data_IF_788514963624
#
_entry.id   IF_788514963624
#
_cell.length_a   1.000
_cell.length_b   1.000
_cell.length_c   1.000
_cell.angle_alpha   90.00
_cell.angle_beta   90.00
_cell.angle_gamma   90.00
#
_symmetry.space_group_name_H-M   'P 1'
#
loop_
_entity.id
_entity.type
_entity.pdbx_description
1 polymer ?
#
# COMPACT_ATOMS: atom_id res chain seq x y z
N UNK A 1 4.78 5.11 -38.36
CA UNK A 1 4.37 3.85 -37.79
C UNK A 1 3.35 4.74 -36.61
N UNK A 2 2.48 3.33 -36.23
CA UNK A 2 1.23 3.95 -35.72
C UNK A 2 1.59 3.62 -33.87
N UNK A 3 0.91 4.54 -33.53
CA UNK A 3 1.24 5.09 -31.86
C UNK A 3 0.21 5.02 -31.12
N UNK A 4 -0.45 3.76 -30.95
CA UNK A 4 -2.19 3.56 -30.34
C UNK A 4 -2.43 4.11 -28.99
N UNK A 5 -1.39 3.68 -28.31
CA UNK A 5 -1.61 4.84 -27.02
C UNK A 5 -1.32 5.43 -26.48
N UNK A 6 -0.13 6.04 -27.39
CA UNK A 6 -0.08 7.89 -27.35
C UNK A 6 -1.48 8.71 -27.82
N UNK A 7 -1.85 8.09 -29.26
CA UNK A 7 -3.22 8.43 -30.08
C UNK A 7 -4.45 8.39 -28.81
N UNK A 8 -5.37 7.27 -28.18
CA UNK A 8 -5.51 6.74 -27.47
C UNK A 8 -5.63 8.25 -26.04
N UNK A 9 -4.33 8.35 -25.35
CA UNK A 9 -4.62 8.69 -24.01
C UNK A 9 -4.76 10.45 -24.76
N UNK A 10 -3.98 11.20 -26.02
CA UNK A 10 -4.45 12.39 -26.43
C UNK A 10 -5.75 12.13 -26.76
N UNK A 11 -6.60 11.48 -27.29
CA UNK A 11 -7.78 11.93 -27.11
C UNK A 11 -8.83 11.67 -26.12
N UNK A 12 -7.98 11.00 -24.94
CA UNK A 12 -8.93 11.32 -23.97
C UNK A 12 -8.54 12.81 -23.13
N UNK A 13 -7.35 12.91 -23.46
CA UNK A 13 -7.01 14.27 -22.48
C UNK A 13 -7.72 15.43 -23.00
N UNK A 14 -7.53 15.40 -24.55
CA UNK A 14 -8.37 16.44 -25.10
C UNK A 14 -9.94 16.54 -24.90
N UNK A 15 -10.46 15.84 -25.13
CA UNK A 15 -11.82 15.24 -24.21
C UNK A 15 -12.04 16.17 -22.95
N UNK A 16 -11.75 16.43 -22.07
CA UNK A 16 -11.52 17.12 -20.79
C UNK A 16 -12.52 16.44 -20.16
N UNK A 17 -13.04 14.95 -19.84
CA UNK A 17 -13.66 14.56 -19.03
C UNK A 17 -13.12 14.53 -17.64
N UNK A 18 -14.02 14.76 -17.20
CA UNK A 18 -13.78 14.47 -15.33
C UNK A 18 -13.17 13.25 -15.12
N UNK A 19 -12.21 13.63 -13.95
CA UNK A 19 -11.21 12.30 -13.92
C UNK A 19 -11.82 11.85 -12.41
N UNK A 20 -12.94 10.37 -12.87
CA UNK A 20 -13.40 10.25 -11.55
C UNK A 20 -12.28 9.14 -10.62
N UNK A 21 -11.97 8.05 -11.79
CA UNK A 21 -10.74 6.92 -11.08
C UNK A 21 -9.47 7.18 -10.97
N UNK A 22 -9.04 6.36 -10.72
CA UNK A 22 -7.53 6.35 -10.16
C UNK A 22 -6.70 6.81 -11.70
N UNK A 23 -5.30 7.51 -11.73
CA UNK A 23 -4.17 7.90 -10.03
C UNK A 23 -5.14 8.72 -9.20
N UNK A 24 -4.57 9.08 -7.76
CA UNK A 24 -5.06 9.89 -6.98
C UNK A 24 -4.76 11.29 -7.58
N UNK A 25 -3.84 11.62 -8.65
CA UNK A 25 -3.70 13.01 -8.73
C UNK A 25 -4.90 13.93 -9.90
N UNK A 26 -5.46 13.04 -10.64
CA UNK A 26 -6.89 13.10 -11.29
C UNK A 26 -6.40 13.75 -12.53
N UNK A 27 -5.70 13.50 -13.02
CA UNK A 27 -5.04 14.21 -14.33
C UNK A 27 -4.08 15.49 -14.26
N UNK A 28 -3.16 15.05 -13.33
CA UNK A 28 -2.63 16.18 -12.64
C UNK A 28 -3.51 17.69 -11.86
N UNK A 29 -4.38 17.75 -11.64
CA UNK A 29 -5.42 18.58 -11.06
C UNK A 29 -5.07 18.69 -9.69
N UNK A 30 -4.87 17.34 -8.76
CA UNK A 30 -4.40 17.26 -6.84
C UNK A 30 -3.14 17.37 -7.08
N UNK A 31 -2.68 17.97 -6.26
CA UNK A 31 -0.94 17.92 -5.81
C UNK A 31 -0.25 18.55 -6.57
N UNK A 32 1.25 17.53 -6.78
CA UNK A 32 2.58 18.91 -7.03
C UNK A 32 2.99 18.03 -7.67
N UNK A 33 2.26 17.40 -8.99
CA UNK A 33 3.25 16.17 -10.03
C UNK A 33 3.68 17.35 -10.93
N UNK A 34 2.95 18.53 -11.15
CA UNK A 34 3.20 19.61 -12.47
C UNK A 34 5.12 20.05 -12.01
N UNK A 35 5.41 20.06 -10.81
CA UNK A 35 7.12 20.00 -10.88
C UNK A 35 7.95 18.84 -10.89
N UNK A 36 7.00 18.00 -11.66
CA UNK A 36 8.16 16.71 -11.96
C UNK A 36 8.55 17.09 -13.59
N UNK A 37 9.72 16.95 -13.90
CA UNK A 37 10.41 16.90 -15.55
C UNK A 37 10.67 15.74 -15.64
N UNK A 38 10.77 15.76 -17.32
CA UNK A 38 10.63 14.13 -17.33
C UNK A 38 12.32 13.65 -17.33
N UNK A 39 13.05 14.83 -17.58
CA UNK A 39 14.61 14.69 -17.03
C UNK A 39 15.19 14.44 -15.23
N UNK A 40 13.83 14.00 -14.75
CA UNK A 40 14.45 13.35 -13.58
C UNK A 40 13.87 11.60 -13.69
N UNK A 41 13.67 11.41 -15.15
CA UNK A 41 13.96 9.77 -15.13
C UNK A 41 15.28 9.11 -15.43
N UNK A 42 16.06 9.21 -14.36
CA UNK A 42 17.56 8.48 -13.97
C UNK A 42 17.16 7.46 -13.29
N UNK A 43 18.45 6.95 -13.35
CA UNK A 43 18.68 5.38 -12.75
C UNK A 43 19.74 5.75 -11.47
N UNK A 44 20.69 5.00 -10.92
CA UNK A 44 21.22 5.04 -9.79
C UNK A 44 23.10 5.62 -10.52
N UNK A 45 22.84 6.42 -10.90
CA UNK A 45 24.48 7.20 -11.24
C UNK A 45 25.45 8.05 -9.99
N UNK A 46 26.53 8.17 -10.20
CA UNK A 46 27.38 8.78 -9.58
C UNK A 46 26.07 10.25 -8.51
N UNK A 47 26.54 10.25 -7.09
CA UNK A 47 25.77 11.53 -6.92
C UNK A 47 24.18 11.51 -6.52
N UNK A 48 23.33 10.07 -7.29
CA UNK A 48 22.01 9.67 -6.72
C UNK A 48 22.42 8.51 -5.50
N UNK A 49 21.59 7.74 -5.06
CA UNK A 49 21.50 6.53 -4.07
C UNK A 49 20.40 5.14 -4.82
N UNK A 50 20.96 3.85 -3.92
CA UNK A 50 20.35 2.89 -4.38
C UNK A 50 19.38 3.00 -3.70
N UNK A 51 17.62 2.28 -4.21
CA UNK A 51 16.76 2.15 -3.37
C UNK A 51 17.07 0.69 -2.94
N UNK A 52 17.76 0.03 -3.19
CA UNK A 52 17.57 -1.58 -2.64
C UNK A 52 18.81 -1.97 -1.09
N UNK A 53 20.04 -1.07 -1.29
CA UNK A 53 20.53 -0.57 -0.71
C UNK A 53 21.03 1.23 -0.26
N UNK A 54 19.75 1.77 0.29
CA UNK A 54 20.00 2.59 0.43
C UNK A 54 20.61 3.56 2.12
N UNK A 55 21.63 4.39 1.55
CA UNK A 55 22.86 4.96 2.33
C UNK A 55 22.82 6.81 2.29
N UNK A 56 21.76 7.46 1.51
CA UNK A 56 21.56 8.28 0.82
C UNK A 56 20.57 9.31 0.78
N UNK A 57 20.22 9.66 -0.26
CA UNK A 57 18.90 10.46 -0.43
C UNK A 57 17.54 9.64 -0.65
N UNK A 58 17.87 8.80 -0.23
CA UNK A 58 16.33 7.79 -0.60
C UNK A 58 16.04 7.20 0.73
N UNK A 59 17.09 7.11 1.40
CA UNK A 59 17.08 7.02 2.98
C UNK A 59 16.65 7.70 3.63
N UNK A 60 17.32 9.11 3.64
CA UNK A 60 16.57 10.44 4.09
C UNK A 60 15.08 10.60 3.65
N UNK A 61 14.77 10.12 2.05
CA UNK A 61 13.02 10.49 1.69
C UNK A 61 12.42 9.35 2.39
N UNK A 62 13.24 8.11 2.75
CA UNK A 62 12.10 6.89 3.13
C UNK A 62 11.87 7.53 5.00
N UNK A 63 12.69 7.59 5.57
CA UNK A 63 12.90 8.24 7.00
C UNK A 63 11.80 9.65 7.22
N UNK A 64 11.79 10.41 5.79
CA UNK A 64 10.07 11.08 5.92
C UNK A 64 9.57 11.03 5.40
N UNK A 65 9.01 9.35 4.80
CA UNK A 65 7.79 8.92 5.06
C UNK A 65 7.25 8.41 6.17
N UNK A 66 7.96 8.03 6.92
CA UNK A 66 7.42 7.52 8.48
C UNK A 66 6.06 8.37 8.75
N UNK A 67 4.93 7.96 9.34
CA UNK A 67 4.25 8.27 9.53
C UNK A 67 3.66 8.09 11.12
N UNK A 68 4.44 7.03 11.79
CA UNK A 68 4.58 6.55 12.61
C UNK A 68 5.65 6.02 13.47
N UNK A 69 6.14 6.37 14.87
CA UNK A 69 7.15 6.15 15.11
C UNK A 69 8.00 5.04 15.76
N UNK A 70 7.00 3.82 15.33
CA UNK A 70 7.54 2.32 15.41
C UNK A 70 7.30 1.84 14.23
N UNK A 71 6.98 2.31 13.32
CA UNK A 71 7.31 1.83 11.93
C UNK A 71 8.63 2.45 11.13
N UNK A 72 9.25 1.55 10.46
CA UNK A 72 10.59 2.33 9.21
C UNK A 72 9.43 1.78 7.87
N UNK A 73 9.44 3.09 7.13
CA UNK A 73 8.87 3.05 5.75
C UNK A 73 9.58 2.93 4.24
N UNK A 74 9.17 1.69 3.23
CA UNK A 74 10.34 1.44 2.22
C UNK A 74 9.47 2.01 0.97
N UNK A 75 9.94 2.73 -0.03
CA UNK A 75 9.54 3.29 -1.01
C UNK A 75 9.25 1.65 -2.67
N UNK A 76 7.74 1.56 -2.81
CA UNK A 76 7.23 0.63 -3.51
C UNK A 76 7.23 1.45 -4.92
N UNK A 77 7.95 0.97 -5.97
CA UNK A 77 7.66 1.37 -7.69
C UNK A 77 7.34 0.87 -8.22
N UNK A 78 7.03 -0.44 -8.03
CA UNK A 78 6.28 -1.08 -8.32
C UNK A 78 4.42 -1.89 -7.53
N UNK A 79 4.09 -1.04 -7.23
CA UNK A 79 3.17 -1.42 -6.10
C UNK A 79 3.20 -1.75 -5.09
N UNK A 80 2.04 -1.79 -4.60
CA UNK A 80 1.65 -2.50 -3.18
C UNK A 80 1.75 -4.12 -3.40
N UNK A 81 1.83 -4.59 -4.67
CA UNK A 81 1.80 -6.16 -4.69
C UNK A 81 3.62 -6.54 -4.45
N UNK A 82 4.42 -5.58 -5.20
CA UNK A 82 5.69 -6.13 -4.89
C UNK A 82 5.66 -6.02 -2.79
N UNK A 83 5.04 -5.01 -2.38
CA UNK A 83 5.34 -5.19 -0.98
C UNK A 83 4.14 -6.67 -0.20
N UNK A 84 3.44 -6.74 -1.14
CA UNK A 84 2.24 -8.25 -0.61
C UNK A 84 2.89 -9.32 -0.82
N UNK A 85 3.66 -9.07 -1.92
CA UNK A 85 4.59 -10.75 -2.54
C UNK A 85 6.02 -11.24 -1.28
N UNK A 86 6.49 -9.64 -1.16
CA UNK A 86 7.59 -9.87 -0.24
C UNK A 86 7.32 -10.71 1.40
N UNK A 87 6.28 -9.99 1.23
CA UNK A 87 5.95 -10.39 3.04
C UNK A 87 5.45 -12.00 2.80
N UNK A 88 4.91 -12.31 1.81
CA UNK A 88 4.29 -13.77 1.90
C UNK A 88 5.35 -14.73 1.35
N UNK A 89 6.40 -14.06 0.74
CA UNK A 89 7.41 -15.30 0.45
C UNK A 89 8.58 -15.32 1.76
N UNK A 90 8.69 -13.90 1.98
CA UNK A 90 9.05 -14.12 3.64
C UNK A 90 8.28 -15.26 4.78
N UNK A 91 6.89 -15.37 4.72
CA UNK A 91 6.53 -16.19 6.04
C UNK A 91 6.17 -17.80 4.98
N UNK A 92 7.06 -18.08 3.56
CA UNK A 92 6.85 -18.84 3.24
C UNK A 92 7.17 -20.29 3.37
N UNK A 93 7.97 -20.20 4.63
CA UNK A 93 9.64 -21.10 5.32
C UNK A 93 8.81 -21.46 6.37
N UNK A 94 7.94 -20.73 6.84
CA UNK A 94 7.58 -21.04 8.11
C UNK A 94 6.10 -22.45 8.13
N UNK A 95 6.24 -23.21 8.97
CA UNK A 95 5.11 -23.76 9.12
C UNK A 95 3.68 -23.38 9.68
N UNK A 96 2.63 -24.08 8.84
CA UNK A 96 1.04 -23.41 9.24
C UNK A 96 0.51 -22.96 7.47
N UNK A 97 -1.25 -22.53 7.99
CA UNK A 97 -1.05 -21.77 6.84
C UNK A 97 -1.19 -19.97 6.67
N UNK A 98 -1.69 -19.59 5.80
CA UNK A 98 -2.21 -18.35 5.83
C UNK A 98 -3.76 -18.01 5.73
N UNK A 99 -4.08 -17.33 6.75
CA UNK A 99 -5.11 -16.82 7.04
C UNK A 99 -5.69 -15.50 6.32
N UNK A 100 -6.88 -15.82 5.32
CA UNK A 100 -6.48 -14.54 4.64
C UNK A 100 -8.78 -13.91 4.31
N UNK A 101 -8.69 -12.83 4.49
CA UNK A 101 -10.05 -12.18 4.38
C UNK A 101 -11.02 -12.74 2.94
N UNK A 102 -11.96 -12.90 2.73
CA UNK A 102 -12.28 -13.02 1.34
C UNK A 102 -12.36 -11.68 0.02
N UNK A 103 -12.23 -10.62 0.64
CA UNK A 103 -11.69 -9.41 -0.16
C UNK A 103 -10.18 -9.12 -0.45
N UNK A 104 -9.65 -10.24 -0.09
CA UNK A 104 -7.80 -9.78 -0.68
C UNK A 104 -7.72 -9.67 -1.78
N UNK A 105 -7.12 -8.82 -2.55
CA UNK A 105 -6.69 -8.16 -3.65
C UNK A 105 -5.94 -9.51 -4.21
N UNK A 106 -5.73 -10.07 -5.73
CA UNK A 106 -5.64 -10.90 -6.17
C UNK A 106 -4.05 -10.89 -5.94
N UNK A 107 -3.37 -9.76 -5.83
CA UNK A 107 -1.87 -10.20 -5.62
C UNK A 107 -1.83 -11.41 -4.14
N UNK A 108 -2.05 -11.74 -3.53
CA UNK A 108 -2.70 -12.02 -2.39
C UNK A 108 -2.57 -13.65 -2.83
N UNK A 109 -3.19 -13.95 -3.70
CA UNK A 109 -3.66 -15.33 -4.35
C UNK A 109 -2.31 -15.83 -5.22
N UNK A 110 -2.09 -14.58 -6.14
CA UNK A 110 -0.66 -14.64 -6.99
C UNK A 110 0.26 -15.20 -5.93
N UNK A 111 0.53 -14.33 -4.68
CA UNK A 111 1.68 -14.70 -4.00
C UNK A 111 1.79 -16.08 -3.39
N UNK A 112 0.77 -16.33 -2.76
CA UNK A 112 0.72 -18.09 -2.36
C UNK A 112 0.42 -19.20 -3.48
N UNK A 113 0.08 -18.96 -4.58
CA UNK A 113 0.25 -19.63 -5.72
C UNK A 113 1.59 -19.75 -6.00
N UNK A 114 2.57 -18.75 -6.20
CA UNK A 114 3.81 -18.70 -6.52
C UNK A 114 5.26 -19.39 -5.57
N UNK A 115 4.53 -19.10 -4.21
CA UNK A 115 5.04 -20.35 -3.22
C UNK A 115 3.78 -21.42 -3.14
N UNK A 116 3.80 -21.60 -3.64
CA UNK A 116 3.20 -22.97 -3.48
C UNK A 116 2.53 -23.30 -2.12
N UNK A 117 1.92 -22.33 -1.54
CA UNK A 117 1.54 -22.12 -0.06
C UNK A 117 -0.17 -22.14 -0.09
N UNK A 118 -1.17 -22.94 1.05
CA UNK A 118 -2.15 -23.12 1.54
C UNK A 118 -2.74 -21.71 2.17
N UNK A 119 -3.99 -21.24 2.05
CA UNK A 119 -4.55 -20.33 2.77
C UNK A 119 -6.15 -21.37 3.44
N UNK A 120 -6.55 -20.24 4.58
CA UNK A 120 -7.87 -20.49 5.08
C UNK A 120 -8.44 -19.39 4.69
N UNK A 121 -9.17 -18.87 3.98
CA UNK A 121 -10.53 -17.72 3.82
C UNK A 121 -11.33 -18.00 5.25
N UNK A 122 -11.26 -16.72 6.05
CA UNK A 122 -11.99 -16.26 6.51
C UNK A 122 -13.34 -15.99 6.55
N UNK A 123 -14.24 -16.32 7.54
CA UNK A 123 -15.45 -15.70 7.54
C UNK A 123 -15.68 -14.20 7.51
N UNK A 124 -16.51 -13.62 6.62
CA UNK A 124 -16.85 -12.00 6.65
C UNK A 124 -18.53 -11.95 6.73
N UNK A 125 -18.62 -10.30 7.16
CA UNK A 125 -20.03 -10.23 6.70
C UNK A 125 -20.25 -9.58 5.76
N UNK A 126 -21.47 -8.84 5.27
CA UNK A 126 -21.38 -8.79 4.25
C UNK A 126 -22.24 -7.26 4.20
N UNK A 127 -21.64 -5.82 3.83
CA UNK A 127 -22.28 -4.91 3.85
C UNK A 127 -23.73 -4.58 2.85
N UNK A 128 -24.67 -4.23 4.15
CA UNK A 128 -25.67 -3.82 3.41
C UNK A 128 -25.64 -2.64 2.52
N UNK A 129 -24.95 -2.02 2.80
CA UNK A 129 -24.41 -0.40 1.59
C UNK A 129 -23.84 -0.92 0.44
N UNK A 130 -22.84 -1.83 0.59
CA UNK A 130 -22.24 -1.80 -0.41
C UNK A 130 -22.52 -3.67 -1.06
N UNK A 131 -22.94 -3.89 -0.78
CA UNK A 131 -23.11 -5.79 -0.58
C UNK A 131 -21.49 -6.02 -1.08
N UNK A 132 -20.59 -5.35 -0.30
CA UNK A 132 -19.53 -6.09 -0.33
C UNK A 132 -19.07 -6.62 1.04
N UNK A 133 -17.94 -7.38 0.90
CA UNK A 133 -17.41 -8.12 2.17
C UNK A 133 -16.19 -7.13 3.33
N UNK A 134 -17.16 -7.35 4.83
CA UNK A 134 -16.42 -6.35 5.33
C UNK A 134 -16.19 -7.41 6.61
N UNK A 135 -15.82 -7.03 8.05
CA UNK A 135 -15.59 -7.61 9.04
C UNK A 135 -15.34 -9.35 9.14
N UNK A 136 -13.89 -9.09 8.81
CA UNK A 136 -13.10 -10.39 8.34
C UNK A 136 -13.17 -11.23 10.27
N UNK A 137 -13.81 -12.36 10.20
CA UNK A 137 -14.17 -13.05 11.81
C UNK A 137 -13.11 -14.02 11.75
N UNK A 138 -11.93 -13.82 12.91
CA UNK A 138 -10.91 -15.01 13.21
C UNK A 138 -11.97 -16.46 13.28
N UNK A 139 -11.62 -17.65 12.52
CA UNK A 139 -12.06 -18.81 13.24
C UNK A 139 -11.86 -19.35 14.62
N UNK A 140 -12.57 -19.93 15.55
CA UNK A 140 -12.52 -20.26 16.68
C UNK A 140 -11.76 -21.20 16.95
N UNK A 141 -11.29 -21.81 15.61
CA UNK A 141 -10.52 -23.51 15.93
C UNK A 141 -9.33 -23.43 16.19
N UNK A 142 -8.87 -23.45 17.15
CA UNK A 142 -7.71 -23.60 18.01
C UNK A 142 -6.72 -24.03 17.93
N UNK A 143 -7.12 -25.33 17.10
CA UNK A 143 -6.10 -26.40 16.65
C UNK A 143 -5.44 -25.71 15.08
N UNK A 144 -5.86 -25.23 14.69
CA UNK A 144 -5.48 -24.65 13.77
C UNK A 144 -4.11 -23.58 13.79
N UNK A 145 -3.04 -23.88 12.95
CA UNK A 145 -1.91 -22.83 13.52
C UNK A 145 -2.19 -22.14 11.90
N UNK A 146 -1.61 -20.63 12.86
CA UNK A 146 -1.83 -19.53 11.31
C UNK A 146 -0.48 -19.19 11.47
N UNK A 147 0.60 -19.06 10.25
CA UNK A 147 1.56 -18.29 10.13
C UNK A 147 1.79 -17.06 10.05
N UNK A 148 0.45 -16.33 9.31
CA UNK A 148 0.30 -14.57 8.89
C UNK A 148 -0.85 -14.73 8.89
N UNK A 149 -1.74 -13.58 9.38
CA UNK A 149 -3.13 -13.07 8.68
C UNK A 149 -2.71 -11.80 7.80
N UNK A 150 -4.01 -12.52 6.57
CA UNK A 150 -3.73 -10.98 5.39
C UNK A 150 -5.20 -10.71 5.58
N UNK A 151 -5.19 -9.24 5.15
CA UNK A 151 -6.62 -8.57 5.64
C UNK A 151 -6.54 -6.98 4.66
N UNK A 152 -7.52 -6.83 4.01
CA UNK A 152 -7.68 -5.94 2.98
C UNK A 152 -8.58 -4.51 3.87
N UNK A 153 -8.32 -3.28 4.34
CA UNK A 153 -8.97 -2.05 5.59
C UNK A 153 -7.87 -1.31 4.89
N UNK A 154 -8.90 0.07 4.05
CA UNK A 154 -10.61 -0.45 3.95
C UNK A 154 -10.55 -1.13 2.64
N UNK A 155 -12.08 -1.73 2.25
CA UNK A 155 -12.32 -2.46 1.39
C UNK A 155 -12.19 -1.72 0.08
N UNK A 156 -12.22 -1.77 -0.83
CA UNK A 156 -12.87 -1.34 -2.24
C UNK A 156 -13.68 -0.52 -2.63
N UNK A 157 -14.76 0.26 -1.69
CA UNK A 157 -15.47 1.23 -1.67
C UNK A 157 -15.15 1.84 -0.34
N UNK A 158 -14.39 2.05 0.76
CA UNK A 158 -14.00 2.61 1.51
C UNK A 158 -14.54 2.34 2.93
N UNK A 159 -15.02 1.48 2.90
CA UNK A 159 -15.97 0.86 4.09
C UNK A 159 -15.04 0.18 5.01
N UNK A 160 -14.88 0.74 6.20
CA UNK A 160 -13.80 -0.09 7.33
C UNK A 160 -14.55 -0.80 8.32
N UNK A 161 -13.86 -1.56 9.32
CA UNK A 161 -14.10 -2.34 10.20
C UNK A 161 -13.43 -2.18 11.48
N UNK A 162 -13.84 -2.63 12.92
CA UNK A 162 -12.78 -2.76 13.72
C UNK A 162 -11.37 -3.44 13.44
N UNK A 163 -10.19 -2.92 12.79
CA UNK A 163 -9.39 -3.58 12.92
C UNK A 163 -8.65 -3.34 14.11
N UNK A 164 -8.72 -2.48 15.17
CA UNK A 164 -7.99 -2.31 16.53
C UNK A 164 -8.35 -3.84 17.03
N UNK A 165 -9.84 -4.19 17.22
CA UNK A 165 -10.22 -5.57 17.70
C UNK A 165 -9.93 -6.64 16.88
N UNK A 166 -9.75 -6.52 15.71
CA UNK A 166 -9.55 -7.90 14.77
C UNK A 166 -8.03 -8.07 15.11
N UNK A 167 -6.62 -6.95 15.28
CA UNK A 167 -5.23 -7.12 15.21
C UNK A 167 -5.04 -7.73 16.49
N UNK A 168 -5.65 -7.14 17.54
CA UNK A 168 -5.27 -7.61 18.73
C UNK A 168 -5.88 -8.87 19.38
N UNK A 169 -6.96 -9.73 18.64
CA UNK A 169 -7.07 -10.99 18.53
C UNK A 169 -6.34 -11.77 17.91
N UNK A 170 -6.18 -11.28 17.23
CA UNK A 170 -4.35 -12.09 16.02
C UNK A 170 -3.44 -12.09 17.16
N UNK A 171 -2.86 -11.08 17.66
CA UNK A 171 -1.45 -11.08 18.17
C UNK A 171 -1.69 -11.96 19.41
N UNK A 172 -3.17 -11.65 19.98
CA UNK A 172 -2.82 -12.98 21.25
C UNK A 172 -2.96 -14.17 20.94
N UNK A 173 -3.19 -14.42 19.77
CA UNK A 173 -3.23 -16.31 19.59
C UNK A 173 -2.00 -16.00 18.34
N UNK A 174 -0.80 -15.53 18.34
CA UNK A 174 0.79 -15.02 18.20
C UNK A 174 0.47 -15.24 16.96
N UNK A 175 -0.40 -14.83 15.86
CA UNK A 175 -0.13 -14.81 14.83
C UNK A 175 0.09 -13.12 14.10
N UNK A 176 1.11 -13.15 13.39
CA UNK A 176 1.40 -11.79 12.52
C UNK A 176 0.33 -11.47 11.59
N UNK A 177 0.07 -9.89 11.18
CA UNK A 177 -1.15 -9.49 10.33
C UNK A 177 0.09 -8.73 9.25
N UNK A 178 -0.21 -8.88 7.85
CA UNK A 178 -0.31 -7.67 7.12
C UNK A 178 -2.00 -7.52 6.72
N UNK A 179 -1.86 -5.80 6.71
CA UNK A 179 -3.00 -4.84 6.17
C UNK A 179 -2.39 -4.27 5.12
N UNK A 180 -3.58 -4.92 4.07
CA UNK A 180 -3.15 -3.94 2.35
C UNK A 180 -4.47 -3.03 3.03
N UNK A 181 -3.55 -1.48 3.29
CA UNK A 181 -4.33 -0.57 3.22
C UNK A 181 -3.95 0.19 2.12
N UNK A 182 -3.77 -0.64 0.89
CA UNK A 182 -3.79 0.44 -0.23
C UNK A 182 -4.55 1.65 -1.22
N UNK A 183 -5.83 1.05 -0.15
CA UNK A 183 -6.93 2.43 -0.65
C UNK A 183 -6.87 3.37 0.52
N UNK A 184 -6.03 2.79 1.73
CA UNK A 184 -6.25 4.06 2.95
C UNK A 184 -4.76 4.66 3.05
N UNK A 185 -3.91 5.35 1.87
CA UNK A 185 -2.69 5.67 1.99
C UNK A 185 -3.05 7.55 2.60
N UNK A 186 -4.75 7.79 2.76
CA UNK A 186 -4.70 8.93 2.74
C UNK A 186 -5.20 8.87 5.09
N UNK A 187 -5.04 7.95 5.12
CA UNK A 187 -5.77 7.72 6.76
C UNK A 187 -4.72 7.96 7.70
N UNK A 188 -5.36 8.62 8.84
CA UNK A 188 -4.92 9.62 10.22
C UNK A 188 -4.58 11.17 9.52
N UNK A 189 -5.20 11.16 8.19
CA UNK A 189 -5.83 12.71 8.17
C UNK A 189 -6.77 12.91 8.87
N UNK A 190 -7.31 14.30 9.18
CA UNK A 190 -8.22 15.13 10.01
C UNK A 190 -9.83 14.52 9.32
N UNK A 191 -10.73 13.71 9.75
CA UNK A 191 -12.24 13.39 8.77
C UNK A 191 -12.05 12.19 8.30
N UNK A 192 -10.80 11.32 8.56
CA UNK A 192 -10.76 9.99 8.04
C UNK A 192 -10.29 9.04 9.04
N UNK A 193 -10.52 7.48 8.59
CA UNK A 193 -10.26 6.85 9.19
C UNK A 193 -9.07 7.15 10.18
N UNK A 194 -8.54 5.76 11.51
CA UNK A 194 -7.33 6.06 11.76
C UNK A 194 -6.32 5.03 10.93
N UNK A 195 -5.28 4.99 10.52
CA UNK A 195 -4.37 3.54 10.00
C UNK A 195 -4.03 2.63 11.06
N UNK A 196 -4.13 1.08 10.36
CA UNK A 196 -3.54 -0.01 10.92
C UNK A 196 -2.45 0.17 11.96
N UNK A 197 -1.68 0.97 11.43
CA UNK A 197 -0.45 1.56 11.72
C UNK A 197 -0.45 1.82 13.70
N UNK A 198 -1.35 2.64 14.00
CA UNK A 198 -2.31 2.90 14.81
C UNK A 198 -2.66 1.79 15.98
N UNK A 199 -2.69 0.64 15.66
CA UNK A 199 -3.00 -0.14 15.95
C UNK A 199 -1.78 -1.67 15.91
N UNK A 200 -0.51 -0.95 15.70
CA UNK A 200 0.41 -2.17 16.00
C UNK A 200 0.34 -3.26 14.80
N UNK A 201 -0.42 -3.31 13.62
CA UNK A 201 -0.02 -4.05 12.70
C UNK A 201 1.32 -4.23 11.95
N UNK A 202 1.41 -5.70 11.68
CA UNK A 202 3.10 -6.09 11.62
C UNK A 202 3.61 -5.49 10.14
N UNK A 203 2.76 -5.60 9.42
CA UNK A 203 3.02 -5.10 7.70
C UNK A 203 1.74 -4.25 7.45
N UNK A 204 2.03 -2.96 6.80
CA UNK A 204 0.96 -2.04 6.55
C UNK A 204 1.38 -1.37 4.74
N UNK A 205 0.86 -2.13 3.87
CA UNK A 205 1.27 -1.57 2.47
C UNK A 205 0.15 -0.48 1.87
N UNK A 206 0.16 0.64 1.38
CA UNK A 206 -0.23 1.71 1.06
C UNK A 206 0.05 2.24 -0.11
N UNK A 207 -0.87 1.87 -0.83
CA UNK A 207 -0.97 2.97 -2.55
C UNK A 207 -1.43 4.48 -2.62
N UNK A 208 0.36 5.07 -2.70
CA UNK A 208 -0.40 6.78 -2.72
C UNK A 208 -0.84 6.98 -4.13
N UNK A 209 -0.38 6.38 -5.24
CA UNK A 209 -1.05 6.53 -6.25
C UNK A 209 -2.72 6.33 -6.38
N UNK A 210 -3.36 5.25 -5.41
CA UNK A 210 -4.85 5.58 -5.28
C UNK A 210 -5.30 6.92 -5.19
N UNK A 211 -5.19 6.95 -3.66
CA UNK A 211 -6.01 7.70 -2.87
C UNK A 211 -4.86 9.73 -3.17
N UNK A 212 -3.83 9.26 -2.59
CA UNK A 212 -3.01 10.50 -2.51
C UNK A 212 -1.85 11.10 -3.99
N UNK A 213 -2.09 12.22 -4.39
CA UNK A 213 -1.49 12.46 -6.02
C UNK A 213 -0.13 11.96 -6.20
N UNK A 214 0.23 10.83 -6.30
CA UNK A 214 1.47 10.23 -7.23
C UNK A 214 0.97 9.35 -8.31
N UNK A 215 2.46 9.33 -9.04
CA UNK A 215 2.22 8.43 -10.08
C UNK A 215 1.83 7.20 -9.81
N UNK A 216 1.13 6.52 -10.83
CA UNK A 216 0.85 5.47 -10.94
C UNK A 216 2.32 3.93 -10.10
N UNK A 217 1.92 2.97 -10.36
CA UNK A 217 2.32 2.57 -8.82
C UNK A 217 3.16 2.59 -8.13
N UNK A 218 3.03 4.57 -7.25
CA UNK A 218 3.95 4.80 -6.64
C UNK A 218 3.15 4.54 -5.14
N UNK A 219 4.01 3.69 -4.66
CA UNK A 219 3.44 2.55 -3.34
C UNK A 219 4.20 3.08 -2.12
N UNK A 220 3.62 2.48 -0.67
CA UNK A 220 5.05 2.58 0.36
C UNK A 220 4.45 1.21 1.21
N UNK A 221 5.59 0.57 1.53
CA UNK A 221 5.45 -0.31 2.54
C UNK A 221 5.83 0.17 4.21
N UNK A 222 5.03 0.11 5.18
CA UNK A 222 5.66 0.16 6.19
C UNK A 222 5.75 -0.84 7.04
N UNK A 223 6.81 -1.66 7.85
CA UNK A 223 7.02 -2.03 8.61
C UNK A 223 7.48 -2.16 9.93
N UNK A 224 6.64 -2.71 11.19
CA UNK A 224 6.67 -2.72 12.72
C UNK A 224 8.02 -2.73 12.57
N UNK A 225 8.83 -2.24 13.97
CA UNK A 225 10.27 -2.19 14.34
C UNK A 225 10.32 -3.55 14.81
N UNK A 226 9.36 -3.73 15.22
CA UNK A 226 9.52 -5.84 16.12
C UNK A 226 8.79 -6.83 15.54
N UNK A 227 8.35 -6.61 13.73
CA UNK A 227 7.80 -7.58 12.87
C UNK A 227 8.64 -8.64 12.98
N UNK A 228 7.53 -9.76 12.89
CA UNK A 228 8.78 -11.12 12.85
C UNK A 228 9.27 -11.05 11.34
N UNK A 229 10.68 -11.78 10.94
CA UNK A 229 10.99 -11.38 10.03
C UNK A 229 11.26 -10.39 9.03
N UNK A 230 11.25 -9.48 9.83
CA UNK A 230 11.55 -8.05 9.34
C UNK A 230 12.59 -7.84 8.01
N UNK A 231 13.80 -8.55 8.92
CA UNK A 231 14.67 -8.83 7.78
C UNK A 231 14.61 -9.01 6.43
N UNK A 232 14.04 -10.62 6.16
CA UNK A 232 13.85 -10.96 5.02
C UNK A 232 12.49 -10.84 4.50
N UNK A 233 11.79 -9.42 5.07
CA UNK A 233 10.78 -9.15 4.13
C UNK A 233 11.63 -8.16 3.60
N UNK A 234 12.10 -7.32 4.14
CA UNK A 234 13.43 -6.32 3.50
C UNK A 234 14.19 -6.37 2.20
N UNK A 235 14.63 -8.10 2.36
CA UNK A 235 15.51 -8.54 1.56
C UNK A 235 14.49 -9.26 0.05
N UNK A 236 13.17 -9.90 0.30
CA UNK A 236 12.31 -9.89 -0.91
C UNK A 236 11.85 -8.55 -1.19
N UNK A 237 11.69 -7.43 -0.81
CA UNK A 237 11.76 -5.86 -1.95
C UNK A 237 12.54 -6.53 -2.46
N UNK A 238 13.99 -6.24 -2.49
CA UNK A 238 14.26 -6.22 -3.77
C UNK A 238 14.33 -7.23 -4.85
N UNK A 239 13.74 -8.71 -3.97
CA UNK A 239 13.70 -9.05 -5.68
C UNK A 239 12.57 -8.82 -6.43
N UNK A 240 11.29 -8.26 -5.59
CA UNK A 240 10.05 -8.20 -6.03
C UNK A 240 9.79 -6.54 -6.63
N UNK A 241 10.65 -6.20 -6.79
CA UNK A 241 10.74 -4.74 -7.63
C UNK A 241 11.87 -5.09 -8.68
N UNK A 242 11.71 -4.09 -9.23
CA UNK A 242 12.75 -3.90 -10.45
C UNK A 242 14.45 -3.16 -10.31
N UNK A 243 15.51 -4.08 -10.57
CA UNK A 243 16.55 -3.63 -10.91
C UNK A 243 16.77 -2.14 -10.96
N UNK A 244 15.59 -1.52 -11.66
CA UNK A 244 15.67 0.08 -12.14
C UNK A 244 14.85 0.87 -11.72
N UNK A 245 14.87 0.67 -10.36
CA UNK A 245 13.88 2.04 -9.14
C UNK A 245 13.75 3.47 -10.44
N UNK A 246 12.42 3.57 -10.83
CA UNK A 246 12.11 4.97 -11.16
C UNK A 246 12.28 5.70 -10.61
N UNK A 247 13.58 7.01 -10.57
CA UNK A 247 13.52 8.37 -10.04
C UNK A 247 12.29 8.73 -10.14
N UNK A 248 11.47 9.26 -11.04
CA UNK A 248 10.21 10.01 -11.64
C UNK A 248 9.38 9.51 -10.35
N UNK A 249 9.25 7.85 -10.18
CA UNK A 249 8.21 7.03 -9.17
C UNK A 249 8.43 8.27 -8.02
N UNK A 250 9.39 7.69 -7.34
CA UNK A 250 9.85 7.96 -5.90
C UNK A 250 9.96 9.55 -5.75
N UNK A 251 10.64 10.25 -6.92
CA UNK A 251 9.81 12.08 -6.79
C UNK A 251 8.55 12.13 -6.85
N UNK A 252 7.86 11.12 -7.23
CA UNK A 252 6.16 11.66 -7.14
C UNK A 252 5.51 11.51 -6.05
N UNK A 253 6.47 10.37 -5.39
CA UNK A 253 6.08 9.44 -3.91
C UNK A 253 6.14 10.66 -3.02
N UNK A 254 7.15 11.51 -2.68
CA UNK A 254 7.95 12.71 -1.73
C UNK A 254 6.94 13.57 -2.30
N UNK A 255 6.49 14.12 -3.24
CA UNK A 255 5.74 15.24 -3.78
C UNK A 255 4.08 14.79 -3.21
N UNK A 256 3.70 13.92 -3.62
CA UNK A 256 2.86 13.13 -2.34
C UNK A 256 2.65 13.25 -0.97
N UNK A 257 3.52 12.74 -0.51
CA UNK A 257 4.07 12.58 0.95
C UNK A 257 3.97 14.15 1.56
N UNK A 258 4.33 15.53 0.40
CA UNK A 258 4.31 16.63 0.84
C UNK A 258 2.87 17.04 1.09
N UNK A 259 1.68 16.86 0.04
CA UNK A 259 0.72 17.19 -0.03
C UNK A 259 -0.20 16.81 1.03
N UNK A 260 0.08 15.23 1.56
CA UNK A 260 -0.06 14.46 2.76
C UNK A 260 0.05 15.39 4.07
N UNK A 261 1.23 15.76 4.32
CA UNK A 261 1.87 16.31 5.34
C UNK A 261 1.21 17.97 5.16
N UNK A 262 0.85 18.69 4.40
CA UNK A 262 0.89 19.67 4.38
C UNK A 262 -1.21 19.75 3.80
N UNK A 263 -1.66 18.77 4.37
CA UNK A 263 -3.17 18.83 4.28
C UNK A 263 -3.79 19.43 4.97
N UNK A 264 -4.59 20.41 4.43
CA UNK A 264 -5.56 21.58 5.11
C UNK A 264 -7.37 20.35 5.13
N UNK A 265 -7.58 20.09 6.05
CA UNK A 265 -8.94 19.92 6.24
C UNK A 265 -9.97 21.03 5.65
N UNK A 266 -9.66 22.20 5.68
CA UNK A 266 -10.48 23.12 5.21
C UNK A 266 -11.30 23.20 3.76
N UNK A 267 -9.65 22.81 2.76
CA UNK A 267 -10.24 22.26 1.70
C UNK A 267 -11.19 21.10 1.38
N UNK A 268 -10.94 20.10 2.47
CA UNK A 268 -11.63 18.64 2.11
C UNK A 268 -12.91 18.74 2.35
N UNK A 269 -13.18 20.07 3.27
CA UNK A 269 -14.88 20.06 4.13
C UNK A 269 -15.52 20.48 2.79
N UNK A 270 -14.49 22.14 2.05
CA UNK A 270 -14.96 22.48 0.71
C UNK A 270 -15.91 21.33 -0.41
N UNK A 271 -14.67 20.53 -0.34
CA UNK A 271 -15.08 19.59 -2.07
C UNK A 271 -16.46 18.69 -1.31
N UNK A 272 -16.93 18.60 -0.28
CA UNK A 272 -18.03 17.36 0.62
C UNK A 272 -19.40 18.42 0.64
N UNK A 273 -19.10 19.83 0.57
CA UNK A 273 -20.26 20.75 0.06
C UNK A 273 -20.36 21.29 -1.59
N UNK A 274 -20.00 20.56 -2.24
CA UNK A 274 -20.41 20.41 -3.49
C UNK A 274 -21.22 19.55 -3.94
#
# INVERSE_FOLDING_TARGET
>A
MKRPIIQKLNHLIENKAISMHVPGHKNMTIGYLNRLDLAMDMTEITGLDDMHYPEGIILESMENFRKHKNYDAFLLVNGTTSGILSVIQAFSTRKGKYLISRNVHKSVFHGLDITQQQATITKTDVSKKTNQYVNPKINQDKNQYYKLAICTYPNYYGETFDISQYIKQLHHRGIPILVDEAHGAHFGLYGFPESSMNFNADYVVQSYHKTLPALTMGSVIYIHKDAPLRQQVIDYLTYFQTSSPSYLIMSSLELANKFYKEYDSTLFLSLIHI
#
